data_IF_369370359570
#
_entry.id   IF_369370359570
#
_cell.length_a   1.000
_cell.length_b   1.000
_cell.length_c   1.000
_cell.angle_alpha   90.00
_cell.angle_beta   90.00
_cell.angle_gamma   90.00
#
_symmetry.space_group_name_H-M   'P 1'
#
loop_
_entity.id
_entity.type
_entity.pdbx_description
1 polymer ?
#
# COMPACT_ATOMS: atom_id res chain seq x y z
N UNK A 1 -26.06 57.65 -1.87
CA UNK A 1 -26.73 58.42 -1.00
C UNK A 1 -27.77 57.28 0.21
N UNK A 2 -26.73 58.17 1.00
CA UNK A 2 -27.67 58.17 2.38
C UNK A 2 -26.80 58.02 3.73
N UNK A 3 -27.12 58.70 4.40
CA UNK A 3 -26.36 59.25 5.51
C UNK A 3 -26.16 58.86 7.31
N UNK A 4 -24.95 58.67 7.77
CA UNK A 4 -25.14 59.25 9.14
C UNK A 4 -25.10 58.32 10.31
N UNK A 5 -24.64 57.99 11.60
CA UNK A 5 -24.54 58.49 12.50
C UNK A 5 -23.75 57.33 13.54
N UNK A 6 -22.27 57.83 13.48
CA UNK A 6 -21.38 58.58 15.08
C UNK A 6 -22.24 57.93 16.21
N UNK A 7 -21.22 57.13 16.79
CA UNK A 7 -21.22 58.00 18.36
C UNK A 7 -19.38 57.41 18.87
N UNK A 8 -18.99 58.60 20.09
CA UNK A 8 -17.62 58.72 20.21
C UNK A 8 -17.66 58.24 21.57
N UNK A 9 -16.77 57.54 22.32
CA UNK A 9 -16.11 58.10 23.93
C UNK A 9 -14.75 57.21 23.99
N UNK A 10 -13.22 58.27 23.44
CA UNK A 10 -13.01 58.97 23.95
C UNK A 10 -12.03 58.25 25.91
N UNK A 11 -10.54 58.59 25.38
CA UNK A 11 -9.37 57.96 26.30
C UNK A 11 -9.74 58.63 27.52
N UNK A 12 -9.19 58.17 28.57
CA UNK A 12 -7.65 59.06 29.58
C UNK A 12 -6.98 58.20 30.31
N UNK A 13 -5.44 58.05 29.92
CA UNK A 13 -5.04 57.46 31.20
C UNK A 13 -4.05 58.60 32.44
N UNK A 14 -3.95 57.86 33.31
CA UNK A 14 -2.98 58.05 34.36
C UNK A 14 -2.43 57.47 35.12
N UNK A 15 -1.55 56.90 35.21
CA UNK A 15 -0.59 56.15 36.24
C UNK A 15 -0.84 56.64 37.70
N UNK A 16 -0.38 56.25 38.60
CA UNK A 16 0.85 56.34 39.41
C UNK A 16 1.01 55.22 40.51
N UNK A 17 2.36 54.38 40.26
CA UNK A 17 3.17 54.77 41.25
C UNK A 17 3.89 53.38 42.10
N UNK A 18 4.91 52.54 41.82
CA UNK A 18 5.78 51.88 42.80
C UNK A 18 5.64 51.12 43.80
N UNK A 19 6.57 50.44 43.43
CA UNK A 19 7.75 49.56 44.91
C UNK A 19 7.30 48.86 46.05
N UNK A 20 7.21 47.16 45.62
CA UNK A 20 8.70 46.65 46.50
C UNK A 20 8.49 45.12 46.85
N UNK A 21 9.04 44.45 46.59
CA UNK A 21 9.94 43.42 47.31
C UNK A 21 8.83 42.03 48.08
N UNK A 22 9.23 40.27 47.79
CA UNK A 22 8.93 39.89 48.85
C UNK A 22 9.38 38.34 48.14
N UNK A 23 10.06 38.06 47.98
CA UNK A 23 10.31 36.42 47.74
C UNK A 23 9.14 35.25 48.36
N UNK A 24 9.05 34.23 47.85
CA UNK A 24 9.64 33.22 48.19
C UNK A 24 8.71 31.97 47.50
N UNK A 25 9.82 30.93 47.19
CA UNK A 25 9.62 29.40 47.03
C UNK A 25 8.92 28.30 45.87
N UNK A 26 10.12 28.14 44.71
CA UNK A 26 10.10 26.77 43.85
C UNK A 26 9.21 25.50 44.57
N UNK A 27 8.81 25.14 44.10
CA UNK A 27 9.00 23.60 43.97
C UNK A 27 8.68 22.83 42.78
N UNK A 28 10.13 22.23 42.66
CA UNK A 28 10.22 21.06 41.76
C UNK A 28 9.55 19.56 41.69
N UNK A 29 8.83 19.96 40.36
CA UNK A 29 8.75 18.18 40.35
C UNK A 29 9.47 17.60 38.60
N UNK A 30 10.60 16.65 38.67
CA UNK A 30 11.39 15.96 38.13
C UNK A 30 10.56 15.07 37.11
N UNK A 31 10.87 15.23 35.78
CA UNK A 31 10.79 14.42 35.23
C UNK A 31 12.03 13.98 34.15
N UNK A 32 12.76 12.83 34.34
CA UNK A 32 13.72 12.04 34.08
C UNK A 32 12.93 10.68 33.47
N UNK A 33 13.30 10.85 32.09
CA UNK A 33 12.48 9.57 31.42
C UNK A 33 13.50 8.52 31.71
N UNK A 34 13.47 7.40 31.89
CA UNK A 34 14.25 6.05 31.98
C UNK A 34 14.75 5.53 30.82
N UNK A 35 16.12 4.85 30.78
CA UNK A 35 16.25 4.08 29.82
C UNK A 35 16.11 2.57 30.45
N UNK A 36 15.07 1.72 29.60
CA UNK A 36 15.20 0.26 29.80
C UNK A 36 16.47 -0.54 30.42
N UNK A 37 16.06 -1.46 31.44
CA UNK A 37 16.60 -2.70 31.68
C UNK A 37 15.75 -3.73 32.10
N UNK A 38 15.61 -5.07 31.78
CA UNK A 38 15.17 -6.21 32.01
C UNK A 38 14.63 -6.83 33.04
N UNK A 39 13.28 -6.82 32.97
CA UNK A 39 12.06 -7.89 34.20
C UNK A 39 11.29 -9.09 34.04
N UNK A 40 11.58 -10.11 34.84
CA UNK A 40 11.04 -11.49 34.15
C UNK A 40 9.45 -11.25 34.97
N UNK A 41 8.81 -12.10 34.05
CA UNK A 41 7.40 -11.82 34.06
C UNK A 41 6.32 -12.75 34.79
N UNK A 42 6.45 -11.76 35.88
CA UNK A 42 5.67 -12.30 36.85
C UNK A 42 4.88 -10.98 37.77
N UNK A 43 3.44 -11.34 37.90
CA UNK A 43 2.81 -10.52 38.71
C UNK A 43 2.52 -8.81 38.80
N UNK A 44 1.43 -8.68 38.80
CA UNK A 44 0.55 -7.48 39.66
C UNK A 44 -0.88 -8.23 39.69
N UNK A 45 -1.59 -8.56 41.34
CA UNK A 45 -2.61 -8.70 41.31
C UNK A 45 -2.74 -8.18 42.51
N UNK A 46 -3.86 -7.10 42.58
CA UNK A 46 -4.06 -6.62 44.44
C UNK A 46 -5.64 -7.68 44.87
N UNK A 47 -5.23 -8.25 45.93
CA UNK A 47 -5.93 -8.47 46.91
C UNK A 47 -6.76 -7.68 47.68
N UNK A 48 -8.22 -7.65 47.70
CA UNK A 48 -9.13 -6.57 48.66
C UNK A 48 -9.33 -7.19 49.97
N UNK A 49 -9.41 -6.83 51.24
CA UNK A 49 -9.43 -7.26 52.74
C UNK A 49 -10.03 -8.49 52.93
N UNK A 50 -10.97 -8.71 51.76
CA UNK A 50 -11.83 -10.17 51.59
C UNK A 50 -11.41 -10.94 51.23
N UNK A 51 -9.85 -11.19 50.73
CA UNK A 51 -9.24 -12.02 49.71
C UNK A 51 -9.54 -12.26 48.37
N UNK A 52 -10.59 -11.38 47.71
CA UNK A 52 -11.19 -10.94 45.99
C UNK A 52 -9.60 -10.87 45.39
N UNK A 53 -9.61 -11.63 44.43
CA UNK A 53 -8.62 -11.11 43.17
C UNK A 53 -9.04 -10.64 42.54
N UNK A 54 -8.73 -9.19 42.51
CA UNK A 54 -9.46 -8.55 40.85
C UNK A 54 -8.15 -8.08 39.80
N UNK A 55 -8.46 -8.68 38.41
CA UNK A 55 -7.66 -8.46 37.56
C UNK A 55 -8.53 -6.92 37.55
N UNK A 56 -7.28 -5.44 37.25
CA UNK A 56 -7.39 -4.74 36.50
C UNK A 56 -7.18 -5.01 35.41
N UNK A 57 -8.02 -4.50 34.48
CA UNK A 57 -8.13 -4.29 33.50
C UNK A 57 -7.97 -2.59 32.58
N UNK A 58 -7.12 -2.23 32.47
CA UNK A 58 -6.86 -0.95 31.31
C UNK A 58 -7.00 -1.35 29.94
N UNK A 59 -7.88 -0.24 29.72
CA UNK A 59 -8.60 -0.41 28.78
C UNK A 59 -7.35 0.56 27.83
N UNK A 60 -6.30 0.03 27.37
CA UNK A 60 -5.34 0.71 25.69
C UNK A 60 -6.00 0.23 24.96
N UNK A 61 -6.14 0.92 24.03
CA UNK A 61 -6.40 0.68 22.42
C UNK A 61 -5.40 -0.31 21.87
N UNK A 62 -5.46 -1.33 21.71
CA UNK A 62 -4.55 -2.39 21.14
C UNK A 62 -5.14 -2.40 19.77
N UNK A 63 -4.77 -1.98 18.87
CA UNK A 63 -4.93 -1.86 17.62
C UNK A 63 -3.79 -3.46 17.31
N UNK A 64 -4.51 -4.42 18.03
CA UNK A 64 -4.57 -5.46 17.20
C UNK A 64 -4.20 -5.44 15.59
N UNK A 65 -3.27 -4.99 15.20
CA UNK A 65 -3.22 -5.60 13.87
C UNK A 65 -2.80 -7.27 13.66
N UNK A 66 -3.81 -7.65 13.70
CA UNK A 66 -4.05 -8.76 13.08
C UNK A 66 -2.86 -9.33 11.78
N UNK A 67 -1.90 -8.79 11.71
CA UNK A 67 -0.96 -9.36 10.63
C UNK A 67 -0.80 -10.82 11.64
N UNK A 68 -1.34 -11.84 10.84
CA UNK A 68 -1.80 -13.01 10.46
C UNK A 68 -0.74 -12.84 9.86
N UNK A 69 0.87 -13.35 9.37
CA UNK A 69 1.56 -13.83 8.73
C UNK A 69 1.34 -15.03 7.76
N UNK A 70 0.38 -15.17 7.43
CA UNK A 70 0.02 -16.18 6.89
C UNK A 70 1.08 -16.32 5.91
N UNK A 71 2.32 -17.46 5.91
CA UNK A 71 3.28 -18.05 5.45
C UNK A 71 2.20 -17.84 3.79
N UNK A 72 2.91 -17.33 2.98
CA UNK A 72 2.28 -17.07 1.50
C UNK A 72 2.62 -18.51 0.96
N UNK A 73 1.59 -19.68 0.36
CA UNK A 73 1.84 -20.56 -0.34
C UNK A 73 2.59 -20.25 -1.41
N UNK A 74 3.35 -21.08 -1.90
CA UNK A 74 4.03 -20.94 -2.85
C UNK A 74 3.07 -20.10 -4.07
N UNK A 75 3.22 -19.54 -5.28
CA UNK A 75 2.78 -18.73 -5.68
C UNK A 75 1.49 -19.52 -6.93
N UNK A 76 1.36 -20.44 -6.90
CA UNK A 76 0.39 -21.46 -7.48
C UNK A 76 -0.78 -21.55 -6.76
N UNK A 77 -1.03 -21.73 -5.62
CA UNK A 77 -2.07 -22.19 -4.56
C UNK A 77 -2.85 -20.87 -3.97
N UNK A 78 -2.72 -19.71 -4.33
CA UNK A 78 -3.25 -18.49 -4.08
C UNK A 78 -5.05 -18.64 -4.43
N UNK A 79 -5.80 -18.38 -3.91
CA UNK A 79 -7.44 -18.51 -4.01
C UNK A 79 -7.64 -17.89 -5.08
N UNK A 80 -7.87 -18.57 -5.95
CA UNK A 80 -8.35 -18.06 -7.50
C UNK A 80 -9.47 -16.86 -7.40
N UNK A 81 -9.25 -15.78 -8.07
CA UNK A 81 -10.64 -14.57 -7.93
C UNK A 81 -11.71 -16.04 -9.02
N UNK A 82 -12.77 -15.75 -7.83
CA UNK A 82 -14.23 -16.78 -8.26
C UNK A 82 -14.51 -15.90 -10.03
N UNK A 83 -13.88 -16.27 -10.86
CA UNK A 83 -14.23 -15.12 -12.00
C UNK A 83 -15.52 -15.97 -12.34
N UNK A 84 -17.03 -15.94 -12.36
CA UNK A 84 -18.21 -16.77 -12.70
C UNK A 84 -17.82 -17.13 -14.42
N UNK A 85 -18.46 -18.58 -14.79
CA UNK A 85 -18.47 -18.58 -16.03
C UNK A 85 -19.58 -17.43 -16.70
N UNK A 86 -19.34 -16.77 -17.92
CA UNK A 86 -20.28 -15.91 -18.82
C UNK A 86 -19.87 -16.16 -20.21
N UNK A 87 -20.63 -17.39 -20.28
CA UNK A 87 -21.14 -18.43 -21.20
C UNK A 87 -21.75 -17.16 -22.78
N UNK A 88 -22.12 -15.97 -22.46
CA UNK A 88 -22.33 -14.60 -23.46
C UNK A 88 -21.12 -14.69 -24.04
N UNK A 89 -19.82 -14.21 -23.44
CA UNK A 89 -18.77 -13.49 -23.24
C UNK A 89 -18.07 -14.27 -24.02
N UNK A 90 -18.23 -15.27 -23.71
CA UNK A 90 -17.31 -16.67 -24.17
C UNK A 90 -17.58 -16.89 -25.63
N UNK A 91 -18.84 -16.84 -26.23
CA UNK A 91 -19.57 -17.20 -27.63
C UNK A 91 -18.98 -15.48 -28.04
N UNK A 92 -18.76 -14.61 -27.73
CA UNK A 92 -19.06 -12.93 -28.30
C UNK A 92 -17.37 -13.57 -28.63
N UNK A 93 -16.19 -13.71 -27.69
CA UNK A 93 -15.10 -13.66 -28.13
C UNK A 93 -14.83 -14.88 -29.16
N UNK A 94 -15.10 -16.26 -28.89
CA UNK A 94 -15.18 -17.00 -29.94
C UNK A 94 -15.39 -16.31 -31.11
N UNK A 95 -16.57 -15.33 -31.52
CA UNK A 95 -17.67 -14.89 -33.09
C UNK A 95 -15.89 -13.75 -33.34
N UNK A 96 -15.98 -12.78 -32.27
CA UNK A 96 -14.67 -12.13 -32.45
C UNK A 96 -13.10 -12.29 -33.07
N UNK A 97 -12.54 -13.75 -32.37
CA UNK A 97 -11.33 -14.45 -32.70
C UNK A 97 -11.76 -14.89 -34.18
N UNK A 98 -12.45 -15.28 -34.54
CA UNK A 98 -13.08 -16.31 -35.62
C UNK A 98 -13.42 -14.96 -37.14
N UNK A 99 -13.23 -14.07 -36.90
CA UNK A 99 -13.51 -12.34 -38.13
C UNK A 99 -12.14 -12.84 -38.92
N UNK A 100 -12.47 -12.74 -40.23
CA UNK A 100 -11.29 -12.45 -41.44
C UNK A 100 -10.18 -11.67 -40.69
N UNK A 101 -8.71 -12.12 -41.22
CA UNK A 101 -7.98 -11.32 -40.87
C UNK A 101 -7.69 -9.47 -41.00
N UNK A 102 -8.08 -9.51 -41.78
CA UNK A 102 -8.15 -8.04 -42.21
C UNK A 102 -8.72 -7.43 -41.67
N UNK A 103 -10.41 -8.23 -41.11
CA UNK A 103 -11.27 -6.96 -40.64
C UNK A 103 -10.96 -7.23 -39.49
N UNK A 104 -9.97 -7.83 -39.02
CA UNK A 104 -9.55 -8.01 -37.25
C UNK A 104 -7.90 -6.89 -37.23
N UNK A 105 -7.99 -7.14 -38.24
CA UNK A 105 -6.51 -5.39 -38.19
C UNK A 105 -6.88 -4.60 -38.37
N UNK A 106 -8.00 -4.43 -39.00
CA UNK A 106 -9.12 -3.19 -39.12
C UNK A 106 -9.67 -2.43 -37.99
N UNK A 107 -9.97 -3.29 -37.69
CA UNK A 107 -10.86 -2.78 -35.77
C UNK A 107 -9.84 -2.41 -34.60
N UNK A 108 -8.26 -2.63 -35.26
CA UNK A 108 -7.22 -2.48 -34.56
C UNK A 108 -6.17 -1.13 -35.04
N UNK A 109 -6.89 -0.04 -36.15
CA UNK A 109 -6.34 0.44 -37.28
C UNK A 109 -5.81 1.66 -36.19
N UNK A 110 -7.06 2.12 -35.46
CA UNK A 110 -7.12 3.31 -34.58
C UNK A 110 -5.35 4.08 -34.09
N UNK A 111 -4.67 4.83 -34.46
CA UNK A 111 -3.36 5.14 -33.57
C UNK A 111 -3.98 5.49 -32.13
N UNK A 112 -4.98 5.93 -31.70
CA UNK A 112 -5.27 6.36 -30.33
C UNK A 112 -5.25 5.35 -29.06
N UNK A 113 -5.25 3.76 -29.83
CA UNK A 113 -5.72 2.66 -29.34
C UNK A 113 -4.18 1.72 -29.29
N UNK A 114 -3.84 1.71 -30.61
CA UNK A 114 -2.56 0.75 -31.29
C UNK A 114 -0.92 1.33 -31.26
N UNK A 115 -0.23 1.31 -30.69
CA UNK A 115 1.24 1.48 -31.18
C UNK A 115 1.55 0.55 -32.43
N UNK A 116 2.84 1.08 -32.95
CA UNK A 116 3.36 0.31 -33.84
C UNK A 116 3.93 -1.40 -33.75
N UNK A 117 4.42 -1.33 -32.62
CA UNK A 117 4.85 -2.60 -32.26
C UNK A 117 3.77 -3.72 -32.32
N UNK A 118 2.27 -3.23 -31.40
CA UNK A 118 1.14 -4.18 -31.39
C UNK A 118 0.57 -4.29 -32.82
N UNK A 119 0.75 -3.38 -33.95
CA UNK A 119 0.12 -3.16 -35.37
C UNK A 119 1.08 -4.42 -35.75
N UNK A 120 2.70 -4.62 -35.22
CA UNK A 120 3.40 -5.69 -35.77
C UNK A 120 3.07 -6.72 -35.72
N UNK A 121 2.95 -7.16 -34.43
CA UNK A 121 2.48 -8.27 -33.58
C UNK A 121 1.12 -8.71 -33.86
N UNK A 122 0.08 -7.95 -34.41
CA UNK A 122 -1.30 -8.32 -34.99
C UNK A 122 -1.00 -8.56 -36.75
N UNK A 123 -0.25 -8.34 -37.14
CA UNK A 123 -0.12 -8.78 -38.30
C UNK A 123 0.47 -9.80 -38.32
N UNK A 124 1.55 -10.44 -37.28
CA UNK A 124 1.94 -11.68 -37.88
C UNK A 124 0.77 -13.09 -37.04
N UNK A 125 0.55 -12.95 -35.87
CA UNK A 125 -0.32 -13.74 -35.67
C UNK A 125 -1.97 -13.93 -36.55
N UNK A 126 -2.06 -12.76 -37.17
CA UNK A 126 -2.74 -12.78 -38.47
C UNK A 126 -2.47 -14.25 -39.43
N UNK A 127 -1.47 -14.35 -39.96
CA UNK A 127 -0.83 -14.96 -41.03
C UNK A 127 -1.32 -16.77 -40.68
N UNK A 128 -1.45 -17.06 -39.48
CA UNK A 128 -1.54 -18.69 -38.60
C UNK A 128 -2.69 -18.94 -38.83
N UNK A 129 -3.19 -20.01 -39.43
CA UNK A 129 -4.31 -20.47 -39.74
C UNK A 129 -4.97 -21.13 -38.30
N UNK A 130 -6.01 -20.71 -38.16
CA UNK A 130 -7.37 -21.15 -37.26
C UNK A 130 -7.33 -22.54 -37.13
N UNK A 131 -7.38 -23.75 -35.93
CA UNK A 131 -7.59 -24.87 -35.89
C UNK A 131 -9.10 -25.48 -35.87
N UNK A 132 -9.54 -26.32 -36.80
CA UNK A 132 -10.24 -27.25 -36.32
C UNK A 132 -10.45 -27.88 -35.34
N UNK A 133 -11.44 -28.41 -34.51
CA UNK A 133 -12.01 -29.27 -33.15
C UNK A 133 -11.32 -30.45 -33.63
N UNK A 134 -10.90 -31.44 -34.74
CA UNK A 134 -9.93 -32.32 -34.88
C UNK A 134 -8.26 -32.11 -34.67
N UNK A 135 -8.16 -30.87 -34.94
CA UNK A 135 -6.62 -30.49 -35.46
C UNK A 135 -6.52 -30.45 -33.70
N UNK A 136 -7.39 -29.70 -33.09
CA UNK A 136 -7.04 -29.61 -31.73
C UNK A 136 -6.85 -30.69 -31.02
N UNK A 137 -7.33 -31.67 -30.95
CA UNK A 137 -7.67 -32.68 -30.58
C UNK A 137 -6.10 -33.79 -30.62
N UNK A 138 -6.15 -33.32 -31.73
CA UNK A 138 -4.66 -34.26 -32.70
C UNK A 138 -3.47 -33.02 -31.66
N UNK A 139 -3.62 -32.31 -31.59
CA UNK A 139 -2.39 -31.45 -30.94
C UNK A 139 -2.35 -31.63 -29.98
N UNK A 140 -3.72 -31.62 -28.74
CA UNK A 140 -3.28 -31.89 -27.45
C UNK A 140 -2.86 -33.37 -27.28
N UNK A 141 -3.21 -34.55 -28.05
CA UNK A 141 -2.40 -36.00 -28.06
C UNK A 141 -0.85 -35.81 -27.86
N UNK A 142 -0.35 -35.13 -28.76
CA UNK A 142 1.32 -34.82 -29.29
C UNK A 142 1.89 -33.88 -28.06
N UNK A 143 0.99 -33.49 -27.66
CA UNK A 143 1.20 -32.63 -26.07
C UNK A 143 1.47 -33.56 -25.18
N UNK A 144 0.26 -34.10 -24.95
CA UNK A 144 0.12 -35.31 -23.55
C UNK A 144 1.39 -36.49 -23.91
N UNK A 145 1.31 -36.87 -25.12
CA UNK A 145 2.57 -37.81 -24.89
C UNK A 145 4.01 -37.30 -24.90
N UNK A 146 4.07 -36.10 -25.22
CA UNK A 146 5.51 -35.45 -25.10
C UNK A 146 5.83 -34.98 -23.48
N UNK A 147 4.52 -34.91 -23.05
CA UNK A 147 4.58 -34.65 -21.66
C UNK A 147 5.34 -36.05 -20.97
N UNK A 148 4.43 -37.20 -21.19
CA UNK A 148 5.16 -38.49 -20.77
C UNK A 148 6.04 -39.04 -21.10
N UNK A 149 6.83 -38.38 -22.23
CA UNK A 149 8.17 -39.00 -22.48
C UNK A 149 9.02 -38.09 -21.71
N UNK A 150 8.86 -37.02 -21.20
CA UNK A 150 9.63 -35.63 -20.55
C UNK A 150 9.65 -36.08 -18.98
N UNK A 151 8.49 -37.04 -18.60
CA UNK A 151 8.79 -37.78 -17.14
C UNK A 151 9.28 -39.11 -17.78
N UNK A 152 9.14 -39.83 -18.82
CA UNK A 152 10.30 -40.74 -18.68
C UNK A 152 11.48 -41.13 -18.28
N UNK A 153 12.18 -39.76 -19.19
CA UNK A 153 13.23 -39.66 -19.55
C UNK A 153 14.15 -38.98 -18.01
N UNK A 154 13.20 -38.32 -17.08
CA UNK A 154 13.30 -38.24 -15.86
C UNK A 154 13.49 -39.04 -15.15
N UNK A 155 12.46 -40.17 -14.86
CA UNK A 155 12.49 -41.03 -14.09
C UNK A 155 13.14 -42.78 -15.15
N UNK A 156 13.62 -42.81 -16.02
CA UNK A 156 14.24 -43.63 -16.20
C UNK A 156 15.89 -43.15 -16.70
N UNK A 157 16.89 -42.91 -16.34
CA UNK A 157 18.01 -42.55 -16.86
C UNK A 157 18.64 -43.59 -17.66
N UNK A 158 18.65 -44.71 -16.88
CA UNK A 158 19.01 -45.89 -17.83
C UNK A 158 18.15 -46.35 -18.90
N UNK A 159 18.19 -46.32 -19.69
CA UNK A 159 17.43 -46.66 -21.03
C UNK A 159 18.69 -47.05 -22.58
N UNK A 160 18.39 -47.83 -22.90
CA UNK A 160 19.25 -48.22 -24.30
C UNK A 160 19.13 -46.80 -25.14
N UNK A 161 20.07 -46.59 -26.46
CA UNK A 161 20.48 -45.40 -26.80
C UNK A 161 19.56 -45.43 -28.10
N UNK A 162 18.41 -45.86 -28.47
CA UNK A 162 17.66 -46.47 -29.28
C UNK A 162 15.78 -45.66 -28.75
N UNK A 163 16.06 -46.09 -27.65
CA UNK A 163 14.75 -46.17 -26.10
C UNK A 163 14.83 -44.39 -26.27
N UNK A 164 16.31 -43.75 -26.11
CA UNK A 164 16.41 -42.45 -25.37
C UNK A 164 16.08 -41.76 -26.53
N UNK A 165 16.30 -41.96 -28.06
CA UNK A 165 16.50 -41.34 -29.49
C UNK A 165 14.74 -41.33 -29.64
N UNK A 166 13.92 -42.46 -29.09
CA UNK A 166 12.91 -42.15 -29.25
C UNK A 166 12.09 -41.27 -28.41
N UNK A 167 12.20 -41.59 -27.00
CA UNK A 167 11.82 -40.67 -26.27
C UNK A 167 12.26 -39.03 -26.37
N UNK A 168 13.11 -38.77 -26.80
CA UNK A 168 13.78 -37.67 -27.68
C UNK A 168 12.95 -36.95 -28.34
N UNK A 169 12.68 -37.93 -29.31
CA UNK A 169 11.87 -37.37 -30.21
C UNK A 169 10.33 -37.11 -29.89
N UNK A 170 9.43 -37.86 -29.12
CA UNK A 170 8.42 -37.22 -28.52
C UNK A 170 7.93 -36.11 -28.04
N UNK A 171 9.35 -35.70 -26.87
CA UNK A 171 9.48 -34.43 -26.43
C UNK A 171 9.56 -33.43 -27.25
N UNK A 172 10.30 -33.70 -28.32
CA UNK A 172 10.30 -32.50 -29.18
C UNK A 172 9.37 -32.39 -30.30
N UNK A 173 8.36 -33.47 -30.56
CA UNK A 173 6.95 -33.33 -31.55
C UNK A 173 5.69 -32.73 -30.60
N UNK A 174 5.95 -33.18 -29.29
CA UNK A 174 5.09 -32.18 -27.97
C UNK A 174 5.29 -30.75 -28.30
N UNK A 175 6.65 -30.45 -28.17
CA UNK A 175 7.20 -29.00 -28.56
C UNK A 175 6.48 -28.50 -29.25
N UNK A 176 6.59 -29.18 -30.69
CA UNK A 176 6.12 -28.32 -32.19
C UNK A 176 4.41 -28.45 -31.73
N UNK A 177 3.91 -29.43 -31.41
CA UNK A 177 2.71 -29.50 -31.28
C UNK A 177 2.00 -28.41 -29.92
N UNK A 178 2.42 -28.03 -29.60
CA UNK A 178 2.53 -26.85 -27.81
C UNK A 178 2.38 -25.34 -28.72
N UNK A 179 3.69 -25.06 -29.74
CA UNK A 179 3.86 -24.34 -30.31
C UNK A 179 2.94 -24.02 -31.52
N UNK A 180 2.32 -24.93 -31.69
CA UNK A 180 1.63 -25.01 -33.19
C UNK A 180 0.05 -24.56 -32.22
N UNK A 181 -0.18 -24.91 -31.19
CA UNK A 181 -1.51 -25.03 -30.68
C UNK A 181 -1.54 -23.52 -30.02
N UNK A 182 -0.42 -23.00 -29.46
CA UNK A 182 -0.52 -21.92 -29.04
C UNK A 182 -0.42 -20.88 -30.12
N UNK A 183 0.12 -20.86 -31.13
CA UNK A 183 0.15 -19.46 -32.10
C UNK A 183 -1.20 -19.57 -33.29
N UNK A 184 -1.83 -20.47 -32.98
CA UNK A 184 -3.25 -20.73 -33.47
C UNK A 184 -4.23 -19.94 -32.76
N UNK A 185 -4.00 -19.86 -31.60
CA UNK A 185 -4.76 -19.34 -30.68
C UNK A 185 -4.36 -17.90 -30.06
N UNK A 186 -3.37 -16.99 -30.59
CA UNK A 186 -3.12 -15.85 -30.53
C UNK A 186 -4.23 -15.27 -30.18
N UNK A 187 -4.91 -15.04 -31.24
CA UNK A 187 -5.94 -14.16 -32.00
C UNK A 187 -7.64 -14.03 -30.39
N UNK A 188 -7.42 -15.66 -30.06
CA UNK A 188 -8.43 -15.37 -28.71
C UNK A 188 -7.95 -14.78 -27.70
N UNK A 189 -6.78 -14.18 -27.37
CA UNK A 189 -5.92 -13.95 -26.26
C UNK A 189 -6.36 -12.24 -26.33
N UNK A 190 -6.24 -11.84 -27.72
CA UNK A 190 -6.41 -10.31 -28.36
C UNK A 190 -7.59 -10.01 -28.24
N UNK A 191 -8.82 -10.66 -28.67
CA UNK A 191 -10.11 -10.57 -28.79
C UNK A 191 -10.90 -10.69 -27.12
N UNK A 192 -10.12 -11.00 -26.10
CA UNK A 192 -10.46 -10.97 -24.55
C UNK A 192 -9.54 -10.21 -24.18
N UNK A 193 -8.45 -9.76 -24.35
CA UNK A 193 -7.86 -8.07 -23.58
C UNK A 193 -8.31 -7.20 -24.20
N UNK A 194 -8.98 -6.83 -25.62
CA UNK A 194 -9.91 -5.79 -25.93
C UNK A 194 -10.76 -5.43 -24.74
N UNK A 195 -11.75 -6.42 -24.28
CA UNK A 195 -12.35 -6.13 -23.33
C UNK A 195 -11.75 -5.37 -21.84
N UNK A 196 -10.26 -5.38 -21.56
CA UNK A 196 -9.77 -5.05 -20.26
C UNK A 196 -9.00 -3.80 -20.66
N UNK A 197 -9.34 -3.10 -22.03
CA UNK A 197 -8.21 -1.59 -22.38
C UNK A 197 -9.16 -0.97 -21.03
N UNK A 198 -8.43 0.13 -21.08
CA UNK A 198 -8.59 1.80 -20.07
C UNK A 198 -8.69 1.29 -18.33
N UNK A 199 -8.49 0.14 -18.07
CA UNK A 199 -8.41 -0.78 -16.95
C UNK A 199 -6.96 -0.38 -15.66
N UNK A 200 -6.25 0.64 -16.35
CA UNK A 200 -4.99 0.82 -16.01
C UNK A 200 -3.27 0.75 -16.60
N UNK A 201 -3.59 -0.19 -17.56
CA UNK A 201 -2.87 -1.18 -17.88
C UNK A 201 -2.54 -1.06 -19.70
N UNK A 202 -1.38 -1.18 -20.49
CA UNK A 202 -1.08 -0.68 -21.70
C UNK A 202 -2.32 -2.21 -22.71
N UNK A 203 -2.54 -2.03 -23.55
CA UNK A 203 -2.58 -3.01 -24.34
C UNK A 203 -2.07 -4.28 -24.54
N UNK A 204 -0.73 -3.43 -24.69
CA UNK A 204 1.13 -4.01 -25.43
C UNK A 204 0.64 -5.53 -23.97
N UNK A 205 0.86 -5.20 -23.12
CA UNK A 205 1.19 -5.92 -21.38
C UNK A 205 -0.21 -6.64 -21.31
N UNK A 206 -1.56 -6.27 -21.26
CA UNK A 206 -2.68 -7.08 -21.49
C UNK A 206 -2.47 -8.54 -22.18
N UNK A 207 -2.06 -8.25 -23.52
CA UNK A 207 -1.62 -9.35 -24.73
C UNK A 207 -0.73 -10.25 -24.15
N UNK A 208 0.26 -9.58 -23.18
CA UNK A 208 1.53 -10.44 -22.87
C UNK A 208 1.01 -11.13 -21.78
N UNK A 209 0.04 -10.66 -20.96
CA UNK A 209 -0.26 -11.75 -19.43
C UNK A 209 -1.61 -12.63 -20.07
N UNK A 210 -2.16 -11.83 -21.18
CA UNK A 210 -2.74 -13.20 -21.56
C UNK A 210 -2.10 -14.11 -22.17
N UNK A 211 -0.99 -14.08 -22.70
CA UNK A 211 -0.28 -15.16 -23.50
C UNK A 211 0.25 -15.56 -22.71
N UNK A 212 0.71 -15.40 -21.23
CA UNK A 212 0.88 -16.32 -20.15
C UNK A 212 -0.29 -17.75 -19.72
N UNK A 213 -1.70 -16.72 -19.70
CA UNK A 213 -2.53 -17.52 -19.22
C UNK A 213 -3.05 -18.32 -20.21
N UNK A 214 -3.08 -17.95 -22.05
CA UNK A 214 -3.34 -19.05 -23.06
C UNK A 214 -2.02 -20.25 -22.93
N UNK A 215 -0.89 -19.82 -22.28
CA UNK A 215 0.59 -21.09 -22.56
C UNK A 215 -0.43 -21.98 -20.99
N UNK A 216 -0.60 -21.93 -20.03
CA UNK A 216 -1.01 -22.57 -18.77
C UNK A 216 -2.28 -22.97 -19.15
N UNK A 217 -3.42 -22.67 -20.41
CA UNK A 217 -4.09 -23.31 -20.84
C UNK A 217 -3.85 -24.73 -22.08
N UNK A 218 -3.11 -24.03 -22.72
CA UNK A 218 -2.42 -25.17 -23.30
C UNK A 218 -2.13 -26.51 -22.81
N UNK A 219 -1.32 -26.07 -21.32
CA UNK A 219 -0.35 -27.07 -20.79
C UNK A 219 -1.24 -27.68 -19.89
N UNK A 220 -2.72 -27.44 -19.60
CA UNK A 220 -3.48 -28.32 -18.67
C UNK A 220 -4.56 -28.48 -19.47
N UNK A 221 -4.09 -28.34 -21.10
CA UNK A 221 -5.98 -28.70 -21.69
C UNK A 221 -6.01 -30.29 -21.93
N UNK A 222 -7.43 -30.98 -21.31
CA UNK A 222 -8.17 -32.12 -21.73
C UNK A 222 -8.94 -32.57 -23.26
N UNK A 223 -8.77 -33.43 -24.11
CA UNK A 223 -9.11 -33.54 -24.92
C UNK A 223 -10.63 -34.39 -24.59
N UNK A 224 -10.48 -34.72 -23.31
CA UNK A 224 -11.25 -36.22 -23.49
C UNK A 224 -12.39 -35.38 -22.85
N UNK A 225 -12.51 -34.35 -22.32
CA UNK A 225 -14.02 -33.49 -21.70
C UNK A 225 -14.51 -33.08 -23.07
N UNK A 226 -14.72 -33.33 -24.25
CA UNK A 226 -15.20 -33.09 -25.51
C UNK A 226 -15.36 -31.57 -25.49
N UNK A 227 -14.93 -30.83 -25.34
CA UNK A 227 -15.25 -29.35 -24.87
C UNK A 227 -13.81 -28.84 -26.00
N UNK A 228 -14.55 -27.64 -26.73
CA UNK A 228 -13.85 -26.82 -27.67
C UNK A 228 -12.48 -25.93 -26.61
N UNK A 229 -11.06 -25.83 -27.51
CA UNK A 229 -9.97 -25.32 -26.74
C UNK A 229 -10.22 -23.76 -25.98
N UNK A 230 -11.04 -23.25 -27.34
CA UNK A 230 -11.78 -21.77 -27.12
C UNK A 230 -12.55 -21.85 -25.54
N UNK A 231 -13.07 -22.70 -25.12
CA UNK A 231 -13.80 -22.55 -24.31
C UNK A 231 -13.42 -22.26 -22.62
N UNK A 232 -12.29 -23.67 -22.62
CA UNK A 232 -11.56 -23.72 -21.48
C UNK A 232 -10.23 -22.49 -21.50
N UNK A 233 -9.38 -22.25 -22.49
CA UNK A 233 -8.51 -21.26 -22.79
C UNK A 233 -8.80 -19.88 -22.31
N UNK A 234 -10.62 -19.51 -22.61
CA UNK A 234 -10.90 -18.09 -22.47
C UNK A 234 -10.60 -17.81 -20.91
N UNK A 235 -11.27 -19.04 -19.72
CA UNK A 235 -11.28 -19.05 -18.57
C UNK A 235 -9.69 -18.31 -18.16
N UNK A 236 -8.38 -19.30 -18.47
CA UNK A 236 -7.08 -19.09 -17.74
C UNK A 236 -6.73 -17.67 -18.54
N UNK A 237 -7.41 -17.09 -19.78
CA UNK A 237 -6.72 -16.18 -20.53
C UNK A 237 -7.27 -14.94 -19.63
N UNK A 238 -8.63 -15.00 -19.27
CA UNK A 238 -8.96 -14.14 -18.71
C UNK A 238 -8.60 -14.09 -16.72
N UNK A 239 -8.27 -14.60 -16.21
CA UNK A 239 -7.65 -15.04 -14.82
C UNK A 239 -6.23 -14.17 -14.95
N UNK A 240 -5.26 -15.00 -15.82
CA UNK A 240 -4.12 -14.02 -15.74
C UNK A 240 -4.67 -12.20 -16.42
N UNK A 241 -5.35 -12.18 -16.74
CA UNK A 241 -5.11 -10.55 -17.81
C UNK A 241 -5.70 -10.20 -16.12
N UNK A 242 -6.50 -10.84 -15.22
CA UNK A 242 -7.64 -9.78 -14.22
C UNK A 242 -6.68 -9.78 -13.03
N UNK A 243 -5.52 -10.60 -12.80
CA UNK A 243 -4.41 -10.79 -12.12
C UNK A 243 -3.49 -9.93 -12.35
N UNK A 244 -3.21 -9.80 -13.35
CA UNK A 244 -1.92 -9.04 -13.90
C UNK A 244 -2.14 -7.13 -13.80
N UNK A 245 -3.69 -7.04 -13.83
CA UNK A 245 -3.99 -5.80 -13.75
C UNK A 245 -4.41 -5.78 -11.90
N UNK A 246 -4.87 -6.56 -11.05
CA UNK A 246 -4.77 -6.35 -10.07
C UNK A 246 -3.31 -6.10 -9.11
N UNK A 247 -2.19 -6.40 -10.31
CA UNK A 247 -0.58 -6.43 -9.46
C UNK A 247 -0.58 -5.52 -10.10
N UNK A 248 -0.22 -5.40 -11.27
CA UNK A 248 0.64 -3.85 -11.71
C UNK A 248 -0.16 -2.67 -12.49
N UNK A 249 -1.54 -2.78 -12.77
CA UNK A 249 -1.94 -1.47 -13.15
C UNK A 249 -2.18 -0.41 -12.16
N UNK A 250 -1.90 -0.44 -10.91
CA UNK A 250 -1.70 1.00 -10.05
C UNK A 250 -0.73 1.19 -9.88
N UNK A 251 -0.06 2.75 -9.72
CA UNK A 251 0.88 3.23 -9.29
C UNK A 251 1.90 2.79 -7.91
N UNK A 252 0.94 2.73 -7.06
CA UNK A 252 0.79 2.15 -5.68
C UNK A 252 0.56 1.02 -5.32
N UNK A 253 1.26 -0.68 -5.49
CA UNK A 253 1.06 -1.86 -5.40
C UNK A 253 -0.09 -1.92 -4.16
N UNK A 254 -1.49 -2.72 -4.76
CA UNK A 254 -2.39 -2.92 -3.90
C UNK A 254 -2.54 -4.58 -3.76
N UNK A 255 -2.64 -5.48 -2.51
CA UNK A 255 -2.93 -7.00 -2.74
C UNK A 255 -4.15 -7.08 -3.28
N UNK A 256 -4.05 -8.16 -3.99
CA UNK A 256 -5.11 -8.61 -4.67
C UNK A 256 -6.61 -8.88 -3.93
N UNK A 257 -6.54 -9.53 -2.83
CA UNK A 257 -7.57 -9.72 -1.71
C UNK A 257 -8.61 -7.90 -1.79
N UNK A 258 -7.50 -7.53 -1.53
CA UNK A 258 -8.19 -5.45 -1.32
C UNK A 258 -8.50 -5.27 -2.70
N UNK A 259 -8.18 -5.57 -3.59
CA UNK A 259 -8.47 -5.13 -5.07
C UNK A 259 -10.00 -5.94 -5.54
N UNK A 260 -10.11 -7.16 -5.11
CA UNK A 260 -11.28 -7.70 -5.23
C UNK A 260 -12.46 -6.95 -4.05
N UNK A 261 -12.38 -6.46 -2.72
CA UNK A 261 -12.87 -5.89 -1.80
C UNK A 261 -13.33 -4.48 -2.75
N UNK A 262 -12.57 -3.92 -2.95
CA UNK A 262 -13.03 -2.61 -3.94
C UNK A 262 -13.50 -2.87 -5.16
N UNK A 263 -13.48 -4.11 -6.03
CA UNK A 263 -14.62 -4.47 -7.17
C UNK A 263 -15.52 -5.00 -6.49
N UNK A 264 -15.97 -5.11 -5.31
CA UNK A 264 -17.04 -6.00 -4.89
C UNK A 264 -17.36 -4.49 -4.36
N UNK A 265 -16.96 -3.50 -3.27
CA UNK A 265 -17.81 -2.39 -3.12
C UNK A 265 -18.53 -1.42 -4.52
N UNK A 266 -17.45 -1.17 -5.53
CA UNK A 266 -18.06 -0.64 -6.64
C UNK A 266 -18.74 -0.80 -7.45
N UNK A 267 -19.38 -2.70 -7.11
CA UNK A 267 -20.56 -3.29 -7.58
C UNK A 267 -21.23 -3.02 -6.69
N UNK A 268 -21.64 -3.21 -5.24
CA UNK A 268 -22.85 -3.09 -4.46
C UNK A 268 -23.21 -1.48 -4.88
N UNK A 269 -22.15 -0.04 -4.79
CA UNK A 269 -22.43 1.06 -4.58
C UNK A 269 -23.26 1.21 -5.83
N UNK A 270 -22.99 0.91 -7.08
CA UNK A 270 -23.85 1.17 -8.62
C UNK A 270 -25.09 0.29 -8.30
N UNK A 271 -25.25 -0.76 -7.93
CA UNK A 271 -26.57 -1.07 -7.90
C UNK A 271 -27.40 -0.47 -6.72
N UNK A 272 -26.77 -0.26 -5.40
CA UNK A 272 -27.58 0.56 -4.36
C UNK A 272 -28.06 1.64 -4.72
N UNK A 273 -27.01 2.63 -5.48
CA UNK A 273 -27.32 3.49 -6.43
C UNK A 273 -28.72 3.78 -7.31
N UNK A 274 -28.83 2.53 -7.99
CA UNK A 274 -29.61 2.38 -9.15
C UNK A 274 -30.99 2.29 -8.15
N UNK A 275 -30.81 1.61 -7.18
CA UNK A 275 -32.14 1.36 -6.30
C UNK A 275 -32.63 2.54 -5.50
N UNK A 276 -31.92 3.55 -5.13
CA UNK A 276 -32.35 4.52 -4.10
C UNK A 276 -31.95 5.80 -4.69
N UNK A 277 -31.71 5.84 -6.49
CA UNK A 277 -31.46 7.09 -6.82
C UNK A 277 -30.95 7.84 -6.31
N UNK A 278 -29.94 7.86 -5.59
CA UNK A 278 -28.84 8.63 -4.86
C UNK A 278 -27.60 7.67 -4.58
N UNK A 279 -26.81 8.71 -4.35
CA UNK A 279 -25.29 7.95 -3.84
C UNK A 279 -25.71 7.10 -2.36
N UNK A 280 -24.97 5.89 -2.36
CA UNK A 280 -25.56 5.29 -0.68
C UNK A 280 -24.26 6.03 0.35
N UNK A 281 -24.74 6.17 1.60
CA UNK A 281 -23.96 5.92 2.50
C UNK A 281 -23.17 4.85 2.46
N UNK A 282 -21.85 5.38 3.67
CA UNK A 282 -21.03 3.69 4.01
C UNK A 282 -21.36 2.91 4.73
N UNK A 283 -22.54 3.33 5.35
CA UNK A 283 -23.22 2.42 6.46
C UNK A 283 -23.98 1.83 5.89
N UNK A 284 -24.97 1.83 4.48
CA UNK A 284 -25.50 1.42 3.50
C UNK A 284 -24.69 0.53 2.96
N UNK A 285 -23.88 0.59 2.44
CA UNK A 285 -22.82 -0.22 1.86
C UNK A 285 -21.88 -1.07 2.86
N UNK A 286 -21.50 -0.82 3.64
CA UNK A 286 -21.58 -1.63 4.59
C UNK A 286 -22.29 -2.78 5.06
N UNK A 287 -24.10 -2.28 5.00
CA UNK A 287 -24.75 -3.41 5.23
C UNK A 287 -24.94 -4.82 4.34
N UNK A 288 -24.76 -4.07 3.58
CA UNK A 288 -24.71 -4.85 2.00
C UNK A 288 -23.22 -5.21 1.51
N UNK A 289 -22.35 -5.23 2.31
CA UNK A 289 -21.24 -6.09 1.92
C UNK A 289 -21.01 -6.77 3.22
N UNK A 290 -20.89 -8.40 3.01
CA UNK A 290 -20.35 -9.27 3.94
C UNK A 290 -19.46 -8.97 4.92
N UNK A 291 -19.56 -8.13 5.43
CA UNK A 291 -19.00 -6.91 6.41
C UNK A 291 -19.23 -7.64 7.85
N UNK A 292 -20.70 -7.51 8.51
CA UNK A 292 -21.12 -7.77 9.20
C UNK A 292 -21.96 -9.70 9.07
N UNK A 293 -21.84 -10.16 10.51
CA UNK A 293 -22.14 -11.22 10.54
C UNK A 293 -24.02 -10.75 9.87
N UNK A 294 -24.80 -12.32 9.55
CA UNK A 294 -26.12 -12.27 8.38
C UNK A 294 -27.00 -12.47 9.42
N UNK A 295 -27.00 -12.51 11.31
CA UNK A 295 -27.50 -11.99 12.22
C UNK A 295 -27.72 -10.51 12.54
N UNK A 296 -26.41 -10.22 12.55
CA UNK A 296 -26.15 -8.76 13.09
C UNK A 296 -26.71 -7.80 11.78
N UNK A 297 -26.79 -8.08 10.44
CA UNK A 297 -27.45 -7.26 9.17
C UNK A 297 -29.19 -7.40 9.48
N UNK A 298 -29.43 -8.96 9.51
CA UNK A 298 -31.05 -8.48 9.77
C UNK A 298 -31.54 -8.20 11.04
N UNK A 299 -30.86 -8.06 12.27
CA UNK A 299 -30.78 -7.13 13.08
C UNK A 299 -31.17 -5.81 12.99
N UNK A 300 -30.62 -5.15 12.65
CA UNK A 300 -30.28 -3.95 11.93
C UNK A 300 -31.23 -3.62 10.75
N UNK A 301 -31.75 -4.24 9.94
CA UNK A 301 -32.28 -3.92 8.89
C UNK A 301 -33.82 -3.77 9.57
N UNK A 302 -34.54 -5.19 10.52
CA UNK A 302 -35.26 -4.62 11.12
C UNK A 302 -35.70 -3.89 12.23
N UNK A 303 -34.64 -3.31 13.17
CA UNK A 303 -34.47 -1.85 13.62
C UNK A 303 -34.96 -1.05 12.71
N UNK A 304 -34.15 -0.69 11.59
CA UNK A 304 -34.59 0.41 10.99
C UNK A 304 -35.64 0.52 10.45
N UNK A 305 -36.12 -0.79 10.12
CA UNK A 305 -37.89 -1.29 9.38
C UNK A 305 -38.77 -0.64 10.36
N UNK A 306 -38.60 -1.02 11.58
CA UNK A 306 -39.55 -0.71 12.84
C UNK A 306 -39.11 0.50 13.74
N UNK A 307 -38.28 1.29 12.97
CA UNK A 307 -37.83 2.43 13.96
C UNK A 307 -37.49 2.10 15.22
N UNK A 308 -37.16 1.39 15.42
CA UNK A 308 -36.30 1.38 16.95
C UNK A 308 -34.72 1.45 17.23
N UNK A 309 -34.81 1.88 17.93
CA UNK A 309 -33.01 2.41 18.93
C UNK A 309 -32.06 1.32 18.36
N UNK A 310 -31.05 0.79 17.80
CA UNK A 310 -29.89 -0.38 17.91
C UNK A 310 -29.36 -0.74 19.63
N UNK A 311 -28.87 -2.03 19.41
CA UNK A 311 -28.56 -2.14 20.84
C UNK A 311 -27.03 -1.21 20.54
N UNK A 312 -26.63 -0.64 21.68
CA UNK A 312 -25.24 0.06 21.55
C UNK A 312 -24.16 -0.67 21.20
N UNK A 313 -24.02 -1.77 20.98
CA UNK A 313 -22.90 -3.00 20.48
C UNK A 313 -23.17 -3.24 19.22
N UNK A 314 -24.56 -3.45 18.56
CA UNK A 314 -24.52 -3.48 17.67
C UNK A 314 -24.31 -2.18 16.84
N UNK A 315 -25.09 -0.98 17.23
CA UNK A 315 -24.24 0.08 16.27
C UNK A 315 -22.72 0.20 16.75
N UNK A 316 -22.15 -0.07 17.58
CA UNK A 316 -20.28 0.05 17.21
C UNK A 316 -19.95 -1.28 16.27
N UNK A 317 -20.74 -2.34 16.22
CA UNK A 317 -20.08 -2.29 15.17
C UNK A 317 -20.94 -2.45 14.32
N UNK A 318 -21.51 -2.02 13.58
CA UNK A 318 -21.76 -1.03 12.43
C UNK A 318 -21.35 -0.22 12.04
N UNK A 319 -20.94 1.05 12.71
CA UNK A 319 -19.75 1.80 13.04
C UNK A 319 -18.61 1.61 12.27
N UNK A 320 -18.31 0.62 12.98
CA UNK A 320 -16.66 -0.23 12.96
C UNK A 320 -16.65 -0.51 11.16
N UNK A 321 -18.04 -1.47 10.81
CA UNK A 321 -18.07 -1.39 9.32
C UNK A 321 -18.29 -0.66 8.38
N UNK A 322 -18.78 0.44 8.69
CA UNK A 322 -18.43 1.38 7.80
C UNK A 322 -17.60 2.65 7.94
N UNK A 323 -16.05 2.49 8.77
CA UNK A 323 -14.95 2.96 8.87
C UNK A 323 -14.51 2.00 7.65
N UNK A 324 -14.32 0.76 8.20
CA UNK A 324 -13.63 -0.21 6.99
C UNK A 324 -14.01 0.13 5.38
N UNK A 325 -15.44 0.65 4.97
CA UNK A 325 -15.73 0.71 3.65
C UNK A 325 -14.93 2.32 3.74
N UNK A 326 -14.83 2.89 4.58
CA UNK A 326 -14.26 4.28 4.02
C UNK A 326 -12.67 4.01 4.32
N UNK A 327 -12.19 3.31 4.72
CA UNK A 327 -10.88 2.23 4.38
C UNK A 327 -10.17 2.06 2.95
N UNK A 328 -11.48 1.03 2.59
CA UNK A 328 -11.43 1.08 1.17
C UNK A 328 -11.30 1.20 0.11
N UNK A 329 -12.20 2.66 0.26
CA UNK A 329 -12.88 3.70 -0.57
C UNK A 329 -10.80 4.55 -0.64
N UNK A 330 -10.76 4.83 0.58
CA UNK A 330 -9.12 6.32 1.26
C UNK A 330 -8.19 4.97 -0.09
N UNK A 331 -8.30 3.64 0.04
CA UNK A 331 -7.21 2.77 -0.77
C UNK A 331 -7.56 3.08 -1.81
N UNK A 332 -8.57 2.65 -2.53
CA UNK A 332 -9.01 2.67 -4.35
C UNK A 332 -8.88 4.14 -4.94
N UNK A 333 -8.48 4.97 -3.93
CA UNK A 333 -7.73 6.33 -4.65
C UNK A 333 -6.78 6.07 -5.27
N UNK A 334 -6.88 6.72 -6.80
CA UNK A 334 -5.12 7.05 -7.60
C UNK A 334 -4.32 8.38 -7.15
N UNK A 335 -3.30 7.61 -7.71
CA UNK A 335 -2.54 9.29 -7.40
C UNK A 335 -2.47 10.29 -8.40
N UNK A 336 -2.80 11.22 -8.11
CA UNK A 336 -2.85 12.29 -9.54
C UNK A 336 -1.08 12.61 -9.84
N UNK A 337 -1.06 13.21 -10.60
CA UNK A 337 0.23 13.89 -11.57
C UNK A 337 0.80 14.94 -10.67
N UNK A 338 2.05 15.35 -10.28
CA UNK A 338 2.82 16.23 -9.65
C UNK A 338 2.76 17.43 -11.12
N UNK A 339 2.91 17.03 -12.16
CA UNK A 339 3.29 17.67 -13.77
C UNK A 339 1.62 18.07 -14.23
N UNK A 340 0.92 17.32 -13.36
CA UNK A 340 -0.83 18.03 -14.05
C UNK A 340 -0.50 19.99 -13.98
N UNK A 341 -1.02 20.14 -15.52
CA UNK A 341 -1.28 21.91 -15.48
C UNK A 341 -2.22 22.59 -13.94
N UNK A 342 -2.09 23.53 -13.66
CA UNK A 342 -2.78 23.85 -12.69
C UNK A 342 -3.73 25.20 -13.32
N UNK A 343 -4.77 25.72 -13.33
CA UNK A 343 -5.19 26.91 -13.88
C UNK A 343 -5.27 27.27 -15.38
N UNK A 344 -5.46 28.32 -15.50
CA UNK A 344 -5.44 28.72 -17.18
C UNK A 344 -4.22 29.34 -17.85
N UNK A 345 -2.98 29.21 -16.32
CA UNK A 345 -1.41 29.19 -17.32
C UNK A 345 -0.67 28.44 -17.78
N UNK A 346 -0.19 28.38 -18.56
CA UNK A 346 0.47 27.27 -19.49
C UNK A 346 1.80 26.77 -18.62
N UNK A 347 2.04 27.24 -17.78
CA UNK A 347 3.45 27.02 -17.13
C UNK A 347 3.17 26.40 -15.75
N UNK A 348 1.75 26.60 -14.94
CA UNK A 348 1.85 26.41 -13.61
C UNK A 348 1.37 24.91 -13.51
N UNK A 349 2.32 24.03 -12.86
CA UNK A 349 2.17 23.17 -12.46
C UNK A 349 1.34 22.36 -11.03
N UNK A 350 0.88 21.03 -10.86
CA UNK A 350 0.76 20.94 -9.40
C UNK A 350 1.69 20.65 -8.30
N UNK A 351 2.74 20.16 -8.81
CA UNK A 351 4.29 20.08 -8.05
C UNK A 351 4.74 21.57 -7.44
N UNK A 352 4.18 22.63 -8.14
CA UNK A 352 5.13 23.86 -8.06
C UNK A 352 4.31 24.36 -7.03
N UNK A 353 3.07 24.31 -6.27
CA UNK A 353 2.43 24.89 -4.98
C UNK A 353 2.93 23.49 -3.67
N UNK A 354 3.39 22.12 -4.04
CA UNK A 354 3.69 21.96 -2.62
C UNK A 354 5.07 22.43 -1.89
N UNK A 355 4.55 22.72 -0.49
CA UNK A 355 5.29 22.85 0.16
C UNK A 355 6.66 21.93 0.19
N UNK A 356 7.94 22.61 0.47
CA UNK A 356 9.10 21.73 1.13
C UNK A 356 9.25 21.33 2.69
N UNK A 357 8.77 21.03 3.14
CA UNK A 357 8.84 21.08 5.08
C UNK A 357 10.57 20.49 5.61
N UNK A 358 11.11 19.80 4.78
CA UNK A 358 12.42 19.65 5.10
C UNK A 358 13.32 20.59 4.91
N UNK A 359 12.99 21.78 4.36
CA UNK A 359 14.00 22.67 4.47
C UNK A 359 13.58 24.22 5.50
N UNK A 360 14.33 24.49 5.85
CA UNK A 360 14.25 25.58 7.14
C UNK A 360 14.03 26.74 6.30
N UNK A 361 13.13 27.52 6.62
CA UNK A 361 12.95 29.07 5.57
C UNK A 361 14.16 29.45 5.89
N UNK A 362 14.15 30.56 5.73
CA UNK A 362 15.62 31.67 5.63
C UNK A 362 16.08 32.45 6.87
N UNK A 363 14.95 32.75 7.36
CA UNK A 363 14.61 32.88 8.59
C UNK A 363 15.48 31.64 9.83
N UNK A 364 15.17 30.97 10.00
CA UNK A 364 15.17 29.94 10.46
C UNK A 364 16.58 29.35 10.52
N UNK A 365 16.73 29.09 9.46
CA UNK A 365 18.18 28.70 9.33
C UNK A 365 18.97 29.91 9.49
N UNK A 366 19.21 31.13 9.74
CA UNK A 366 19.81 32.51 9.87
C UNK A 366 20.14 31.89 11.81
N UNK A 367 18.42 31.69 12.43
CA UNK A 367 18.64 31.46 13.56
C UNK A 367 19.16 30.38 14.22
N UNK A 368 19.53 29.20 13.49
CA UNK A 368 20.38 27.98 13.72
C UNK A 368 21.81 28.11 13.72
N UNK A 369 21.99 29.15 12.92
CA UNK A 369 23.67 29.77 12.52
C UNK A 369 23.73 30.49 13.51
N UNK A 370 22.80 31.62 13.88
CA UNK A 370 23.40 32.53 14.85
C UNK A 370 23.63 31.88 16.37
N UNK A 371 22.26 30.95 16.41
CA UNK A 371 22.35 30.08 17.76
C UNK A 371 24.20 28.97 17.82
N UNK A 372 24.32 28.50 16.62
CA UNK A 372 25.75 27.72 16.75
C UNK A 372 26.53 28.66 17.06
N UNK A 373 26.63 30.07 16.53
CA UNK A 373 27.73 30.89 17.11
C UNK A 373 27.97 31.20 18.50
N UNK A 374 26.79 31.56 18.83
CA UNK A 374 26.70 32.40 20.14
C UNK A 374 26.80 30.85 21.44
N UNK A 375 26.38 29.65 20.93
CA UNK A 375 26.59 28.16 21.41
C UNK A 375 28.45 28.42 21.66
N UNK A 376 29.27 28.23 20.39
CA UNK A 376 29.98 28.61 20.18
C UNK A 376 31.15 29.66 21.32
N UNK A 377 30.58 31.00 21.01
CA UNK A 377 30.98 31.78 22.09
C UNK A 377 30.77 31.79 23.36
N UNK A 378 29.91 31.02 23.48
CA UNK A 378 29.33 30.98 25.39
C UNK A 378 30.43 29.37 25.66
N UNK A 379 30.25 28.70 24.78
CA UNK A 379 31.01 27.31 25.13
C UNK A 379 33.01 27.58 25.55
N UNK A 380 33.51 28.72 24.65
CA UNK A 380 34.82 29.39 24.39
C UNK A 380 34.93 30.09 25.85
N UNK A 381 34.15 30.24 26.37
CA UNK A 381 34.28 31.05 28.10
C UNK A 381 34.65 30.14 29.09
N UNK A 382 34.15 28.89 28.73
CA UNK A 382 34.41 27.77 29.62
C UNK A 382 35.70 27.12 29.50
N UNK A 383 36.45 26.45 30.56
CA UNK A 383 38.01 25.77 30.45
C UNK A 383 37.92 25.05 29.29
N UNK A 384 39.04 24.62 28.64
CA UNK A 384 39.31 23.92 27.52
C UNK A 384 38.53 22.37 27.91
N UNK A 385 38.83 21.45 29.17
CA UNK A 385 38.17 20.46 29.59
C UNK A 385 36.59 20.60 29.74
N UNK A 386 36.00 21.78 30.09
CA UNK A 386 35.37 21.37 30.75
C UNK A 386 34.18 21.92 28.81
N UNK A 387 34.70 22.40 28.58
CA UNK A 387 33.95 22.39 26.60
C UNK A 387 33.89 21.26 26.01
N UNK A 388 35.45 20.79 25.96
CA UNK A 388 35.46 19.38 25.17
C UNK A 388 34.27 17.78 25.99
N UNK A 389 34.32 18.54 27.00
CA UNK A 389 33.41 17.27 27.45
C UNK A 389 32.27 17.34 27.48
N UNK A 390 31.42 18.71 27.48
CA UNK A 390 30.12 19.25 26.91
C UNK A 390 29.95 18.42 25.42
N UNK A 391 30.76 19.36 24.49
CA UNK A 391 31.19 19.14 22.98
C UNK A 391 30.59 17.44 22.57
N UNK A 392 31.64 16.51 23.57
CA UNK A 392 31.25 14.75 23.33
C UNK A 392 29.97 14.48 24.02
N UNK A 393 30.01 15.21 25.18
CA UNK A 393 28.28 15.11 26.00
C UNK A 393 27.46 14.86 25.05
N UNK A 394 27.31 16.13 24.32
CA UNK A 394 25.71 16.45 23.47
C UNK A 394 25.88 16.33 22.44
N UNK A 395 27.31 15.41 21.52
CA UNK A 395 27.66 15.82 20.06
C UNK A 395 28.13 17.28 19.73
N UNK A 396 28.25 18.24 19.94
CA UNK A 396 28.03 19.30 19.13
C UNK A 396 29.43 19.32 18.04
N UNK A 397 30.07 18.69 18.35
CA UNK A 397 31.47 18.49 16.83
C UNK A 397 30.41 17.38 16.07
N UNK A 398 30.60 15.90 16.48
CA UNK A 398 30.41 14.99 15.64
C UNK A 398 28.93 14.31 15.38
N UNK A 399 28.25 15.47 15.94
CA UNK A 399 26.61 15.20 16.05
C UNK A 399 26.47 13.58 17.05
N UNK A 400 26.91 12.95 17.40
CA UNK A 400 27.17 11.52 18.31
C UNK A 400 26.85 12.32 19.99
N UNK A 401 25.77 11.59 20.60
CA UNK A 401 26.13 11.98 21.96
C UNK A 401 27.00 10.90 23.12
N UNK A 402 27.42 11.47 23.57
CA UNK A 402 28.59 9.74 24.13
C UNK A 402 27.93 9.70 25.85
N UNK A 403 28.18 8.27 26.22
CA UNK A 403 27.51 8.57 27.64
C UNK A 403 28.80 8.92 28.60
N UNK A 404 28.64 8.93 30.15
CA UNK A 404 29.66 9.34 30.95
C UNK A 404 30.47 8.91 30.83
N UNK A 405 30.33 7.80 30.64
CA UNK A 405 31.41 6.23 30.64
C UNK A 405 32.38 6.67 29.39
N UNK A 406 32.03 6.49 28.09
CA UNK A 406 32.64 6.93 26.92
C UNK A 406 33.83 8.23 27.09
N UNK A 407 33.02 9.16 26.99
CA UNK A 407 33.42 10.49 27.83
C UNK A 407 34.85 10.26 29.37
N UNK A 408 34.54 9.71 30.00
CA UNK A 408 35.50 9.04 30.96
C UNK A 408 36.90 8.62 30.34
N UNK A 409 36.32 7.46 29.64
CA UNK A 409 37.67 6.68 29.21
C UNK A 409 38.57 7.56 28.35
N UNK A 410 37.25 8.46 27.27
CA UNK A 410 38.42 9.22 26.49
C UNK A 410 39.62 10.57 27.42
N UNK A 411 39.15 10.98 28.41
CA UNK A 411 40.28 11.63 29.67
C UNK A 411 40.55 11.15 30.26
N UNK A 412 40.72 9.75 30.97
CA UNK A 412 41.66 8.86 31.49
C UNK A 412 40.91 9.53 32.69
N UNK A 413 39.83 9.42 32.83
CA UNK A 413 39.04 9.77 34.38
C UNK A 413 37.53 8.67 34.14
N UNK A 414 37.38 8.52 35.86
CA UNK A 414 36.31 8.02 36.16
C UNK A 414 35.09 8.76 35.79
N UNK A 415 33.79 7.97 35.49
CA UNK A 415 32.37 8.36 35.09
C UNK A 415 31.75 9.18 36.00
N UNK A 416 32.20 9.36 37.19
CA UNK A 416 31.60 10.63 38.28
C UNK A 416 32.20 11.50 38.22
N UNK A 417 33.43 11.56 37.77
CA UNK A 417 34.49 12.77 37.32
C UNK A 417 33.73 13.77 36.37
N UNK A 418 33.52 13.05 35.75
CA UNK A 418 33.14 13.22 34.21
C UNK A 418 31.65 14.03 34.72
N UNK A 419 30.87 13.29 35.20
CA UNK A 419 29.74 13.79 35.76
C UNK A 419 29.86 15.47 36.51
N UNK A 420 31.23 15.47 37.55
CA UNK A 420 30.90 16.72 38.58
C UNK A 420 31.64 17.59 37.52
N UNK A 421 32.96 17.62 36.61
CA UNK A 421 33.08 18.49 35.58
C UNK A 421 31.64 18.98 34.76
N UNK A 422 30.78 17.92 34.21
CA UNK A 422 29.41 18.64 33.41
C UNK A 422 28.85 19.73 34.46
N UNK A 423 28.38 18.80 35.57
CA UNK A 423 27.30 19.57 36.52
C UNK A 423 28.28 21.49 37.23
N UNK A 424 29.71 21.47 36.81
CA UNK A 424 30.34 22.46 37.16
C UNK A 424 30.19 23.29 36.11
N UNK A 425 30.21 22.79 34.36
CA UNK A 425 30.42 23.37 33.20
C UNK A 425 28.67 23.61 32.55
N UNK A 426 28.03 23.06 33.37
CA UNK A 426 26.41 23.69 33.21
C UNK A 426 25.98 24.64 34.32
N UNK A 427 26.27 24.45 35.24
CA UNK A 427 25.88 25.68 36.55
C UNK A 427 26.96 26.96 36.15
N UNK A 428 28.10 26.63 35.44
CA UNK A 428 28.64 27.97 34.93
C UNK A 428 27.84 28.29 33.81
N UNK A 429 27.34 27.77 33.08
CA UNK A 429 26.02 28.07 31.63
C UNK A 429 24.94 28.88 32.17
N UNK A 430 24.37 28.21 33.33
CA UNK A 430 22.67 28.37 33.85
C UNK A 430 23.37 30.08 34.51
N UNK A 431 24.29 30.73 34.39
CA UNK A 431 24.65 32.31 34.98
C UNK A 431 23.72 33.29 34.24
N UNK A 432 22.58 33.95 34.62
CA UNK A 432 21.87 34.83 34.19
C UNK A 432 22.76 35.69 32.77
N UNK A 433 23.38 35.82 32.89
CA UNK A 433 24.46 37.23 31.72
C UNK A 433 24.87 36.19 31.04
N UNK A 434 24.83 34.54 30.84
CA UNK A 434 25.29 33.87 29.72
C UNK A 434 24.18 33.26 29.08
N UNK A 435 23.15 32.76 30.03
CA UNK A 435 21.65 32.09 29.58
C UNK A 435 20.77 33.06 29.06
N UNK A 436 20.69 34.06 29.45
CA UNK A 436 19.71 35.93 28.86
C UNK A 436 20.05 35.14 27.49
N UNK A 437 20.99 35.54 26.97
CA UNK A 437 21.27 35.41 25.68
C UNK A 437 21.32 34.08 24.45
N UNK A 438 20.42 32.44 24.97
CA UNK A 438 20.53 31.95 24.52
C UNK A 438 18.71 31.55 24.87
N UNK A 439 18.08 32.57 25.58
CA UNK A 439 16.72 32.49 26.19
C UNK A 439 15.81 33.07 24.54
N UNK A 440 16.44 33.85 23.59
CA UNK A 440 15.71 34.24 22.80
C UNK A 440 15.77 33.12 21.49
N UNK A 441 16.00 32.44 21.61
CA UNK A 441 16.04 30.89 20.57
C UNK A 441 14.93 30.10 21.13
N UNK A 442 14.58 30.14 22.23
CA UNK A 442 13.95 28.98 22.77
C UNK A 442 12.48 29.39 22.59
N UNK A 443 11.75 29.72 21.35
CA UNK A 443 10.85 29.50 20.68
C UNK A 443 10.34 28.60 20.02
#
# INVERSE_FOLDING_TARGET
MTKSKQRLAKSDEQDPGMLLDGDDLDAGIDDSDDGIDQADPARLTRVLADGTVVKLQDDEDSDEDDDEEQEEPEDADAPVPSIPRDEEFELEVEAEASKPVEQFIQEFSDPAITSDPVRMYLREIGRTALLTAEEEVALSQRIHRGKDAEVRLVEEPEMDDDTRSEVEFFVRDGLIAQQRLTSANLRLVVSVAKRYIGRGMSFSDLISEGNIGLLRAVQKFDHELGFKFSTYATWWIRQAISRAIADQARTIRIPVHMVESINRLARVQRRLAQELGRDPTSEEIALELDLLAPEDKRAIEEAIRNERPLDPELERRWQRAAIKVQRIHRVSQEPMSLDMPVGQEENSSLGDFIEDDTLPGPADAANHQLLREQMHDILSQLTEREREVLEMRFGLGDGTSHTLEEVGQHFGVTRERIRQIEAKALRKLRHPIRSHKLRDYLV
#
